data_IF_816879661395
#
_entry.id   IF_816879661395
#
_cell.length_a   1.000
_cell.length_b   1.000
_cell.length_c   1.000
_cell.angle_alpha   90.00
_cell.angle_beta   90.00
_cell.angle_gamma   90.00
#
_symmetry.space_group_name_H-M   'P 1'
#
loop_
_entity.id
_entity.type
_entity.pdbx_description
1 polymer ?
#
# COMPACT_ATOMS: atom_id res chain seq x y z
N UNK A 1 -4.52 11.02 -22.33
CA UNK A 1 -4.65 9.52 -21.87
C UNK A 1 -4.47 10.22 -20.16
N UNK A 2 -4.90 9.69 -19.22
CA UNK A 2 -4.76 10.59 -17.79
C UNK A 2 -2.76 9.27 -17.21
N UNK A 3 -2.33 10.26 -16.72
CA UNK A 3 -1.57 9.01 -16.18
C UNK A 3 -1.74 8.00 -15.33
N UNK A 4 -2.77 8.03 -14.26
CA UNK A 4 -3.52 7.05 -13.93
C UNK A 4 -4.24 5.92 -14.13
N UNK A 5 -4.54 6.54 -15.69
CA UNK A 5 -5.11 5.25 -16.81
C UNK A 5 -4.26 4.55 -17.13
N UNK A 6 -3.20 4.71 -17.71
CA UNK A 6 -1.59 4.33 -17.97
C UNK A 6 -0.91 3.35 -16.79
N UNK A 7 -1.09 3.98 -15.85
CA UNK A 7 -0.75 3.44 -14.50
C UNK A 7 -1.82 2.04 -13.78
N UNK A 8 -2.62 2.58 -14.21
CA UNK A 8 -3.66 0.99 -14.00
C UNK A 8 -3.94 -0.11 -15.34
N UNK A 9 -3.70 0.64 -16.52
CA UNK A 9 -3.14 -0.83 -17.42
C UNK A 9 -2.42 -1.46 -17.61
N UNK A 10 -0.96 -0.96 -16.96
CA UNK A 10 0.29 -1.47 -16.50
C UNK A 10 0.04 -2.18 -15.50
N UNK A 11 -0.64 -2.10 -14.30
CA UNK A 11 -0.51 -2.93 -13.04
C UNK A 11 -1.80 -4.32 -13.61
N UNK A 12 -2.92 -3.89 -14.49
CA UNK A 12 -3.45 -5.26 -15.10
C UNK A 12 -2.67 -6.13 -15.75
N UNK A 13 -1.73 -5.83 -16.73
CA UNK A 13 -1.09 -6.21 -17.58
C UNK A 13 -0.39 -6.74 -16.31
N UNK A 14 0.41 -6.72 -15.39
CA UNK A 14 1.41 -7.17 -14.78
C UNK A 14 0.40 -8.42 -13.59
N UNK A 15 -0.49 -7.90 -13.47
CA UNK A 15 -1.57 -8.34 -12.52
C UNK A 15 -1.79 -10.19 -13.64
N UNK A 16 -2.29 -10.10 -14.66
CA UNK A 16 -2.48 -11.21 -15.67
C UNK A 16 -0.96 -11.83 -15.61
N UNK A 17 0.07 -11.45 -15.91
CA UNK A 17 1.30 -11.77 -16.06
C UNK A 17 2.14 -12.87 -14.17
N UNK A 18 1.35 -12.16 -13.29
CA UNK A 18 1.21 -13.08 -12.01
C UNK A 18 0.72 -14.00 -11.96
N UNK A 19 -0.78 -13.66 -12.96
CA UNK A 19 -1.58 -14.85 -12.64
C UNK A 19 -1.36 -16.51 -13.50
N UNK A 20 -0.66 -16.14 -14.42
CA UNK A 20 -0.28 -17.00 -15.70
C UNK A 20 0.83 -17.61 -14.74
N UNK A 21 1.47 -17.08 -14.20
CA UNK A 21 3.09 -17.97 -13.82
C UNK A 21 2.69 -18.48 -12.63
N UNK A 22 1.60 -18.41 -11.74
CA UNK A 22 0.90 -18.74 -10.59
C UNK A 22 0.67 -20.37 -11.64
N UNK A 23 -0.36 -20.24 -12.20
CA UNK A 23 -1.26 -21.52 -12.58
C UNK A 23 0.14 -22.46 -13.23
N UNK A 24 0.89 -21.57 -14.28
CA UNK A 24 2.15 -22.37 -14.56
C UNK A 24 2.90 -23.05 -13.32
N UNK A 25 2.82 -22.83 -12.34
CA UNK A 25 3.64 -22.69 -11.18
C UNK A 25 5.17 -22.43 -11.10
N UNK A 26 5.55 -21.25 -11.86
CA UNK A 26 6.45 -20.58 -12.17
C UNK A 26 6.51 -19.74 -10.97
N UNK A 27 6.78 -20.09 -9.40
CA UNK A 27 6.94 -19.51 -7.98
C UNK A 27 7.81 -18.51 -8.12
N UNK A 28 8.68 -18.37 -8.81
CA UNK A 28 9.82 -17.12 -8.58
C UNK A 28 9.46 -15.94 -9.62
N UNK A 29 9.06 -16.36 -10.47
CA UNK A 29 8.33 -15.69 -11.74
C UNK A 29 6.88 -14.66 -10.72
N UNK A 30 6.24 -15.54 -10.25
CA UNK A 30 5.15 -14.85 -9.57
C UNK A 30 5.63 -13.73 -8.58
N UNK A 31 6.71 -14.05 -7.80
CA UNK A 31 7.22 -13.61 -6.27
C UNK A 31 7.47 -12.01 -7.39
N UNK A 32 8.41 -12.43 -8.69
CA UNK A 32 9.20 -11.18 -9.49
C UNK A 32 7.79 -9.93 -9.34
N UNK A 33 6.87 -10.71 -10.22
CA UNK A 33 5.46 -9.56 -10.47
C UNK A 33 4.86 -9.35 -9.29
N UNK A 34 4.83 -9.91 -7.84
CA UNK A 34 4.49 -9.07 -6.96
C UNK A 34 5.62 -7.57 -6.58
N UNK A 35 6.75 -7.97 -7.07
CA UNK A 35 7.72 -6.97 -6.79
C UNK A 35 7.09 -5.61 -7.93
N UNK A 36 7.00 -6.08 -8.92
CA UNK A 36 6.99 -5.21 -10.19
C UNK A 36 5.57 -3.86 -9.67
N UNK A 37 4.58 -5.01 -8.95
CA UNK A 37 3.49 -4.10 -8.47
C UNK A 37 3.93 -3.04 -7.39
N UNK A 38 4.68 -3.34 -6.87
CA UNK A 38 4.99 -2.56 -5.61
C UNK A 38 6.01 -1.57 -5.71
N UNK A 39 6.67 -1.75 -7.08
CA UNK A 39 6.83 -0.26 -8.10
C UNK A 39 5.83 1.02 -7.90
N UNK A 40 5.10 0.24 -8.59
CA UNK A 40 3.83 1.25 -8.64
C UNK A 40 3.04 1.98 -7.44
N UNK A 41 3.20 0.70 -6.61
CA UNK A 41 2.44 0.99 -5.02
C UNK A 41 3.44 1.99 -4.44
N UNK A 42 4.44 2.10 -4.38
CA UNK A 42 5.06 2.97 -3.87
C UNK A 42 5.20 4.31 -4.13
N UNK A 43 4.88 4.34 -6.00
CA UNK A 43 4.89 5.52 -6.55
C UNK A 43 4.03 6.12 -5.92
N UNK A 44 2.38 5.32 -5.93
CA UNK A 44 1.28 6.31 -5.70
C UNK A 44 1.14 6.19 -3.61
N UNK A 45 2.34 5.55 -3.06
CA UNK A 45 1.95 5.56 -1.71
C UNK A 45 2.73 6.91 -1.19
N UNK A 46 3.80 7.09 -1.88
CA UNK A 46 4.59 8.65 -1.72
C UNK A 46 4.03 9.97 -2.48
N UNK A 47 3.15 9.51 -2.92
CA UNK A 47 2.25 10.86 -3.75
C UNK A 47 3.00 11.40 -5.17
N UNK A 48 4.29 10.43 -5.38
CA UNK A 48 4.87 10.95 -6.69
C UNK A 48 4.15 10.60 -7.87
N UNK A 49 2.82 10.63 -8.23
CA UNK A 49 3.04 10.36 -9.54
C UNK A 49 2.92 11.62 -10.73
N UNK A 50 2.62 12.41 -10.29
CA UNK A 50 2.86 13.48 -10.84
C UNK A 50 4.26 13.70 -11.23
N UNK A 51 5.27 13.46 -10.59
CA UNK A 51 6.68 13.28 -10.82
C UNK A 51 7.09 12.77 -11.78
N UNK A 52 6.75 11.05 -11.27
CA UNK A 52 6.72 9.90 -12.52
C UNK A 52 5.77 10.70 -14.13
N UNK A 53 5.22 11.15 -13.79
CA UNK A 53 4.01 11.90 -15.55
C UNK A 53 5.40 12.47 -15.71
N UNK A 54 6.26 13.95 -15.04
CA UNK A 54 6.98 14.29 -16.03
C UNK A 54 8.50 13.71 -16.24
N UNK A 55 9.00 12.99 -14.81
CA UNK A 55 9.84 12.18 -15.71
C UNK A 55 9.54 11.32 -17.09
N UNK A 56 8.30 11.06 -17.25
CA UNK A 56 8.39 10.24 -18.51
C UNK A 56 8.01 10.61 -19.88
N UNK A 57 7.69 12.45 -19.70
CA UNK A 57 8.15 13.43 -20.37
C UNK A 57 9.47 13.69 -21.48
N UNK A 58 10.09 13.44 -20.09
CA UNK A 58 11.72 13.53 -20.43
C UNK A 58 12.22 12.88 -21.40
N UNK A 59 11.60 11.56 -21.17
CA UNK A 59 12.27 10.25 -21.47
C UNK A 59 11.62 9.49 -22.71
N UNK A 60 10.17 10.23 -22.81
CA UNK A 60 9.25 9.53 -23.73
C UNK A 60 10.07 9.74 -25.78
N UNK A 61 10.92 10.11 -26.17
CA UNK A 61 11.43 9.61 -27.61
C UNK A 61 11.63 8.26 -27.67
N UNK A 62 12.02 8.22 -26.87
CA UNK A 62 13.03 6.50 -27.14
C UNK A 62 12.17 5.07 -27.34
N UNK A 63 12.76 4.83 -28.78
CA UNK A 63 12.09 3.96 -28.95
C UNK A 63 12.31 2.24 -28.55
N UNK A 64 13.46 2.36 -27.45
CA UNK A 64 13.82 1.17 -26.76
C UNK A 64 14.00 1.78 -25.02
N UNK A 65 13.62 0.43 -24.09
CA UNK A 65 14.14 0.65 -22.70
C UNK A 65 15.37 0.97 -22.51
N UNK A 66 15.20 2.13 -22.25
CA UNK A 66 17.09 2.40 -21.40
C UNK A 66 16.76 1.45 -19.73
N UNK A 67 18.09 1.18 -19.56
CA UNK A 67 18.14 0.83 -17.81
C UNK A 67 19.24 2.23 -17.72
N UNK A 68 18.36 2.17 -16.50
CA UNK A 68 18.87 3.38 -15.98
C UNK A 68 20.60 3.08 -14.85
N UNK A 69 21.28 3.41 -15.69
CA UNK A 69 23.00 3.83 -14.97
C UNK A 69 22.87 3.74 -13.29
N UNK A 70 22.50 4.42 -12.63
CA UNK A 70 22.06 3.87 -11.12
C UNK A 70 21.42 2.83 -10.54
N UNK A 71 20.98 2.12 -11.57
CA UNK A 71 20.49 1.38 -11.41
C UNK A 71 21.28 -0.46 -11.69
N UNK A 72 22.16 -0.41 -12.20
CA UNK A 72 23.45 -0.86 -13.05
C UNK A 72 24.50 -0.69 -11.81
N UNK A 73 24.82 0.33 -11.26
CA UNK A 73 25.14 0.43 -9.74
C UNK A 73 24.91 -0.45 -8.95
N UNK A 74 23.69 -0.73 -8.50
CA UNK A 74 23.44 -1.53 -7.60
C UNK A 74 23.10 -2.87 -7.90
N UNK A 75 24.03 -4.11 -7.91
CA UNK A 75 24.14 -5.32 -8.11
C UNK A 75 23.16 -6.48 -7.17
N UNK A 76 22.96 -7.73 -7.89
CA UNK A 76 22.34 -8.08 -6.72
C UNK A 76 20.83 -7.68 -6.12
N UNK A 77 20.57 -6.61 -6.80
CA UNK A 77 19.10 -6.45 -5.77
C UNK A 77 18.12 -6.72 -6.40
N UNK A 78 16.41 -6.73 -5.75
CA UNK A 78 15.43 -6.87 -5.90
C UNK A 78 15.20 -6.01 -7.29
N UNK A 79 16.08 -4.67 -7.54
CA UNK A 79 15.36 -3.99 -8.48
C UNK A 79 16.19 -4.32 -9.77
N UNK A 80 17.31 -4.40 -9.47
CA UNK A 80 18.02 -5.98 -10.52
C UNK A 80 16.91 -6.74 -11.50
N UNK A 81 16.79 -7.69 -10.80
CA UNK A 81 15.78 -8.34 -10.95
C UNK A 81 14.67 -8.77 -11.34
N UNK A 82 13.87 -7.92 -11.39
CA UNK A 82 13.09 -7.17 -11.53
C UNK A 82 13.00 -6.40 -13.17
N UNK A 83 14.09 -6.02 -13.34
CA UNK A 83 14.29 -5.03 -14.32
C UNK A 83 14.30 -6.49 -15.50
N UNK A 84 15.23 -7.25 -15.06
CA UNK A 84 15.99 -8.30 -16.26
C UNK A 84 14.08 -8.73 -16.63
N UNK A 85 13.69 -9.18 -15.46
CA UNK A 85 12.42 -10.14 -16.17
C UNK A 85 11.56 -9.19 -17.02
N UNK A 86 11.22 -7.91 -16.98
CA UNK A 86 10.77 -6.86 -17.97
C UNK A 86 11.21 -6.61 -19.02
N UNK A 87 12.48 -6.78 -18.87
CA UNK A 87 13.25 -6.56 -20.51
C UNK A 87 12.85 -7.73 -21.44
N UNK A 88 13.11 -8.70 -20.76
CA UNK A 88 12.74 -10.36 -21.32
C UNK A 88 11.43 -10.28 -21.73
N UNK A 89 10.49 -9.59 -20.86
CA UNK A 89 9.18 -9.90 -21.38
C UNK A 89 8.27 -8.75 -22.25
N UNK A 90 9.58 -7.43 -22.67
CA UNK A 90 9.14 -6.70 -23.40
C UNK A 90 9.69 -7.01 -24.95
N UNK A 91 10.88 -7.77 -24.49
CA UNK A 91 11.53 -8.34 -26.14
C UNK A 91 10.45 -9.60 -26.41
N UNK A 92 9.72 -10.17 -25.76
CA UNK A 92 8.97 -11.55 -26.03
C UNK A 92 7.45 -10.58 -26.15
N UNK A 93 7.20 -9.62 -26.15
CA UNK A 93 5.80 -9.11 -26.38
C UNK A 93 5.68 -8.57 -27.65
N UNK A 94 4.78 -9.30 -29.12
CA UNK A 94 4.70 -8.25 -29.93
C UNK A 94 3.66 -7.41 -30.12
N UNK A 95 2.42 -7.30 -29.17
CA UNK A 95 1.44 -6.29 -29.22
C UNK A 95 2.10 -5.54 -28.68
N UNK A 96 1.51 -4.37 -29.92
CA UNK A 96 2.07 -2.83 -29.27
C UNK A 96 1.76 -2.24 -28.29
N UNK A 97 -0.07 -2.51 -27.42
CA UNK A 97 -0.26 -1.78 -26.49
C UNK A 97 0.42 -2.36 -25.06
N UNK A 98 0.55 -3.61 -24.78
CA UNK A 98 1.25 -4.40 -24.00
C UNK A 98 2.58 -4.02 -23.66
N UNK A 99 3.65 -3.86 -25.14
CA UNK A 99 5.03 -3.76 -25.15
C UNK A 99 4.49 -2.04 -24.39
N UNK A 100 3.42 -0.90 -24.85
CA UNK A 100 3.67 0.34 -24.26
C UNK A 100 3.29 -0.02 -22.15
N UNK A 101 2.71 -0.72 -21.84
CA UNK A 101 2.35 -1.35 -20.69
C UNK A 101 3.91 -2.09 -19.89
N UNK A 102 4.15 -2.78 -20.57
CA UNK A 102 5.92 -3.09 -20.14
C UNK A 102 6.75 -1.82 -19.64
N UNK A 103 7.13 -1.34 -21.57
CA UNK A 103 7.94 0.26 -21.05
C UNK A 103 7.37 1.12 -20.03
N UNK A 104 6.34 1.12 -19.30
CA UNK A 104 5.51 1.99 -18.30
C UNK A 104 6.40 1.47 -16.90
N UNK A 105 6.07 0.11 -17.05
CA UNK A 105 6.52 -0.62 -15.65
C UNK A 105 8.10 -0.66 -15.73
N UNK A 106 8.90 -0.28 -16.82
CA UNK A 106 10.57 -0.17 -16.81
C UNK A 106 11.04 0.93 -16.18
N UNK A 107 9.89 2.11 -16.80
CA UNK A 107 10.20 3.45 -16.43
C UNK A 107 10.15 3.73 -14.90
N UNK A 108 9.00 2.94 -14.18
CA UNK A 108 8.92 3.06 -13.03
C UNK A 108 10.18 2.76 -12.17
N UNK A 109 10.47 1.29 -12.46
CA UNK A 109 11.86 1.11 -12.13
C UNK A 109 12.87 2.06 -12.28
N UNK A 110 13.45 2.38 -13.71
CA UNK A 110 14.39 3.82 -13.65
C UNK A 110 14.22 4.64 -12.66
N UNK A 111 12.78 5.35 -12.76
CA UNK A 111 12.18 6.74 -12.34
C UNK A 111 12.45 6.50 -10.78
N UNK A 112 12.34 5.03 -9.71
CA UNK A 112 12.96 5.42 -8.28
C UNK A 112 14.65 5.32 -8.38
N UNK A 113 15.24 4.72 -9.67
CA UNK A 113 16.47 4.59 -9.75
C UNK A 113 17.06 6.07 -9.95
N UNK A 114 16.95 6.84 -10.47
CA UNK A 114 17.49 7.91 -11.22
C UNK A 114 17.38 9.19 -10.14
N UNK A 115 15.68 8.73 -9.26
CA UNK A 115 16.10 9.95 -8.19
C UNK A 115 16.50 9.38 -6.77
N UNK A 116 16.71 8.24 -6.96
CA UNK A 116 18.23 7.95 -5.60
C UNK A 116 16.79 7.38 -4.50
N UNK A 117 15.88 6.73 -5.08
CA UNK A 117 14.95 6.12 -4.09
C UNK A 117 15.13 4.35 -4.13
N UNK A 118 15.98 3.79 -4.52
CA UNK A 118 16.48 2.47 -4.71
C UNK A 118 15.98 1.67 -3.05
N UNK A 119 16.58 2.31 -2.26
CA UNK A 119 17.19 1.53 -1.25
C UNK A 119 15.41 1.58 0.03
N UNK A 120 15.21 2.83 -0.44
CA UNK A 120 13.71 3.34 0.58
C UNK A 120 12.61 2.36 -0.48
N UNK A 121 12.54 2.44 -1.89
CA UNK A 121 11.52 1.23 -2.38
C UNK A 121 11.88 -0.11 -1.72
N UNK A 122 13.07 -0.90 -1.81
CA UNK A 122 13.28 -1.90 -1.52
C UNK A 122 13.08 -2.16 -0.09
N UNK A 123 13.19 -1.57 1.08
CA UNK A 123 12.83 -1.70 2.09
C UNK A 123 11.17 -1.54 2.43
N UNK A 124 10.48 -0.90 1.59
CA UNK A 124 9.02 -0.99 1.26
C UNK A 124 8.82 -2.22 0.61
N UNK A 125 9.50 -2.79 -0.19
CA UNK A 125 9.12 -3.88 -1.18
C UNK A 125 9.29 -5.25 0.00
N UNK A 126 10.14 -5.22 1.18
CA UNK A 126 10.73 -6.05 1.90
C UNK A 126 9.65 -5.88 3.28
N UNK A 127 9.29 -5.12 3.49
CA UNK A 127 8.38 -4.44 4.70
C UNK A 127 6.77 -4.50 4.51
N UNK A 128 6.63 -4.27 3.11
CA UNK A 128 5.32 -3.51 3.24
C UNK A 128 3.45 -4.44 3.77
N UNK A 129 3.83 -5.77 4.10
CA UNK A 129 3.06 -6.72 4.62
C UNK A 129 3.05 -6.62 5.89
N UNK A 130 4.17 -6.11 6.88
CA UNK A 130 4.17 -6.02 7.85
C UNK A 130 4.63 -5.01 8.85
N UNK A 131 4.36 -3.95 8.00
CA UNK A 131 4.36 -2.53 8.66
C UNK A 131 2.67 -1.98 8.70
N UNK A 132 2.39 -0.89 9.26
CA UNK A 132 1.79 0.33 9.17
C UNK A 132 1.42 0.46 7.90
N UNK A 133 -0.06 1.40 7.16
CA UNK A 133 -0.10 1.65 5.96
C UNK A 133 0.81 2.93 5.67
N UNK A 134 1.64 3.10 4.77
CA UNK A 134 2.62 3.85 4.43
C UNK A 134 1.71 5.48 4.60
N UNK A 135 2.48 6.38 5.72
CA UNK A 135 1.91 8.13 5.41
C UNK A 135 3.03 8.69 5.42
N UNK A 136 2.63 9.96 4.81
CA UNK A 136 3.96 10.63 4.21
C UNK A 136 4.63 11.64 5.31
N UNK A 137 3.51 12.02 6.06
CA UNK A 137 3.59 13.17 7.19
C UNK A 137 2.37 12.98 8.42
N UNK A 138 2.70 13.91 9.26
CA UNK A 138 1.91 13.84 10.15
C UNK A 138 1.54 15.78 10.87
N UNK A 139 0.11 15.37 11.57
CA UNK A 139 -0.15 16.84 12.31
C UNK A 139 -0.73 16.22 13.53
N UNK A 140 -1.17 17.17 14.18
CA UNK A 140 -1.97 17.20 15.91
C UNK A 140 -2.93 17.66 15.17
N UNK A 141 -3.72 18.64 14.45
CA UNK A 141 -4.80 19.21 14.28
C UNK A 141 -4.79 18.81 12.27
N UNK A 142 -6.24 19.15 12.27
CA UNK A 142 -6.81 19.33 10.89
C UNK A 142 -6.47 20.44 10.25
N UNK A 143 -6.54 22.04 11.07
CA UNK A 143 -6.30 23.16 10.57
C UNK A 143 -4.34 23.31 10.05
N UNK A 144 -3.89 22.45 11.09
CA UNK A 144 -2.03 22.41 10.53
C UNK A 144 -2.04 21.74 9.01
N UNK A 145 -2.75 20.38 9.19
CA UNK A 145 -2.86 19.76 7.94
C UNK A 145 -2.89 20.39 6.82
N UNK A 146 -4.29 20.82 6.67
CA UNK A 146 -5.19 22.34 5.64
C UNK A 146 -3.96 23.43 5.41
N UNK A 147 -3.15 24.25 6.45
CA UNK A 147 -2.78 25.22 6.16
C UNK A 147 -1.11 24.81 5.57
N UNK A 148 -0.08 23.87 5.73
CA UNK A 148 0.52 22.63 5.19
C UNK A 148 0.02 22.47 3.63
N UNK A 149 -1.00 21.91 3.35
CA UNK A 149 -1.15 21.75 2.11
C UNK A 149 -1.35 22.50 1.09
N UNK A 150 -1.96 23.83 1.59
CA UNK A 150 -2.25 25.09 0.87
C UNK A 150 -1.07 25.60 0.93
N UNK A 151 0.10 26.04 1.69
CA UNK A 151 2.02 26.12 1.58
C UNK A 151 2.90 25.69 0.16
N UNK A 152 1.81 23.95 -0.15
CA UNK A 152 2.52 23.63 -1.35
C UNK A 152 2.20 24.02 -2.53
N UNK A 153 3.14 24.24 -3.33
CA UNK A 153 3.39 24.93 -3.97
C UNK A 153 2.73 23.87 -5.38
N UNK A 154 3.86 22.79 -5.44
CA UNK A 154 3.49 21.20 -6.06
C UNK A 154 3.02 20.49 -4.78
N UNK A 155 1.84 19.97 -4.53
CA UNK A 155 1.23 19.05 -3.71
C UNK A 155 1.29 17.65 -4.38
N UNK A 156 1.76 16.61 -3.77
CA UNK A 156 1.55 15.58 -3.82
C UNK A 156 0.40 14.70 -4.32
N UNK A 157 0.57 13.83 -5.36
CA UNK A 157 -1.03 13.63 -6.25
C UNK A 157 -1.78 12.96 -5.52
N UNK A 158 -1.51 11.76 -4.71
CA UNK A 158 -2.34 11.43 -3.11
C UNK A 158 -2.14 10.50 -2.61
N UNK A 159 -1.95 10.84 -1.28
CA UNK A 159 -1.13 10.07 0.04
C UNK A 159 -1.95 10.07 1.01
N UNK A 160 -1.36 9.22 1.75
CA UNK A 160 -1.65 9.50 3.52
C UNK A 160 -1.02 10.39 4.25
N UNK A 161 -1.93 10.84 5.05
CA UNK A 161 -1.14 11.81 6.40
C UNK A 161 -1.81 11.02 7.64
N UNK A 162 -1.06 11.38 8.96
CA UNK A 162 -2.04 11.42 9.92
C UNK A 162 -2.09 12.40 10.53
N UNK A 163 -3.42 12.69 11.23
CA UNK A 163 -3.90 14.00 11.87
C UNK A 163 -4.25 13.25 13.15
N UNK A 164 -3.48 13.81 14.07
CA UNK A 164 -3.69 12.40 15.90
C UNK A 164 -2.84 11.29 15.51
N UNK A 165 -4.00 10.63 15.53
CA UNK A 165 -3.96 9.15 15.28
C UNK A 165 -4.48 8.69 14.18
N UNK A 166 -5.38 9.24 13.35
CA UNK A 166 -6.08 9.06 12.45
C UNK A 166 -5.42 9.34 11.15
N UNK A 167 -5.66 8.03 9.96
CA UNK A 167 -5.16 7.99 8.98
C UNK A 167 -5.95 9.27 7.88
N UNK A 168 -6.12 10.19 7.13
CA UNK A 168 -6.63 10.76 6.29
C UNK A 168 -5.77 10.55 4.82
N UNK A 169 -7.05 10.82 3.85
CA UNK A 169 -6.41 10.46 2.88
C UNK A 169 -6.07 12.35 2.10
N UNK A 170 -5.12 12.66 1.61
CA UNK A 170 -4.54 14.42 1.13
C UNK A 170 -4.74 13.78 -0.37
N UNK A 171 -5.85 14.68 -1.02
CA UNK A 171 -5.51 14.58 -2.68
C UNK A 171 -5.32 15.65 -3.46
N UNK A 172 -4.54 15.99 -4.66
CA UNK A 172 -4.70 16.86 -5.31
C UNK A 172 -4.80 16.35 -6.73
N UNK A 173 -5.78 17.49 -7.80
CA UNK A 173 -5.55 17.60 -9.06
C UNK A 173 -4.87 18.64 -9.85
N UNK A 174 -3.79 18.00 -9.97
CA UNK A 174 -2.58 18.74 -10.98
C UNK A 174 -3.74 19.72 -11.90
N UNK A 175 -4.58 19.14 -12.79
CA UNK A 175 -5.58 20.00 -13.81
C UNK A 175 -6.03 21.02 -13.56
N UNK A 176 -6.49 20.72 -12.73
CA UNK A 176 -8.04 22.44 -11.87
C UNK A 176 -7.00 22.66 -10.90
N UNK A 177 -5.87 22.37 -10.21
CA UNK A 177 -5.55 22.19 -9.08
C UNK A 177 -6.28 22.74 -7.79
N UNK A 178 -7.12 21.85 -7.85
CA UNK A 178 -8.03 21.40 -6.29
C UNK A 178 -7.21 20.61 -5.51
N UNK A 179 -7.44 20.49 -4.40
CA UNK A 179 -6.91 19.91 -3.20
C UNK A 179 -7.81 19.85 -2.10
N UNK A 180 -7.81 18.90 -1.54
CA UNK A 180 -8.62 18.38 -0.58
C UNK A 180 -7.94 17.17 0.26
N UNK A 181 -8.74 16.85 1.53
CA UNK A 181 -8.67 15.61 2.22
C UNK A 181 -9.87 15.41 3.06
N UNK A 182 -10.01 13.89 2.77
CA UNK A 182 -10.94 13.20 4.18
C UNK A 182 -10.09 12.10 4.66
N UNK A 183 -10.52 12.08 6.42
CA UNK A 183 -10.96 10.78 6.56
C UNK A 183 -10.32 9.69 6.15
N UNK A 184 -9.69 8.31 6.08
CA UNK A 184 -9.10 7.52 5.47
C UNK A 184 -9.59 5.93 6.58
N UNK A 185 -10.19 4.83 6.32
CA UNK A 185 -10.48 3.74 7.00
C UNK A 185 -9.52 2.59 6.25
N UNK A 186 -8.10 2.93 6.28
CA UNK A 186 -7.03 2.06 5.71
C UNK A 186 -6.67 0.86 6.80
N UNK A 187 -6.99 0.78 7.92
CA UNK A 187 -6.57 0.06 9.26
C UNK A 187 -7.44 -1.00 9.27
N UNK A 188 -9.21 -0.75 8.54
CA UNK A 188 -10.47 -1.50 9.41
C UNK A 188 -10.00 -2.89 7.95
N UNK A 189 -9.27 -2.88 7.18
CA UNK A 189 -9.37 -4.40 6.56
C UNK A 189 -8.19 -5.07 6.90
N UNK A 190 -7.11 -4.19 7.79
CA UNK A 190 -5.70 -5.00 9.10
C UNK A 190 -6.33 -5.33 9.79
N UNK A 191 -7.29 -4.70 10.56
CA UNK A 191 -7.93 -4.66 12.01
C UNK A 191 -9.15 -6.18 12.06
N UNK A 192 -9.83 -6.31 10.64
CA UNK A 192 -10.16 -7.45 10.43
C UNK A 192 -9.32 -8.52 10.06
N UNK A 193 -8.29 -8.71 9.55
CA UNK A 193 -7.22 -9.63 9.58
C UNK A 193 -6.84 -10.00 10.39
N UNK A 194 -6.38 -9.54 11.40
CA UNK A 194 -6.32 -9.71 12.40
C UNK A 194 -6.90 -10.40 13.67
N UNK A 195 -8.35 -9.86 13.59
CA UNK A 195 -9.02 -10.22 14.34
C UNK A 195 -10.05 -12.08 13.65
N UNK A 196 -9.62 -12.15 12.35
CA UNK A 196 -10.02 -13.24 11.81
C UNK A 196 -8.87 -14.22 12.74
N UNK A 197 -7.97 -14.10 12.63
CA UNK A 197 -6.64 -15.00 13.00
C UNK A 197 -6.87 -15.17 14.80
N UNK A 198 -7.83 -14.17 15.38
CA UNK A 198 -7.68 -14.04 16.76
C UNK A 198 -7.33 -12.87 17.61
N UNK A 199 -8.43 -12.18 18.15
CA UNK A 199 -7.52 -11.01 18.76
C UNK A 199 -6.90 -11.67 20.34
N UNK A 200 -5.38 -11.72 20.30
CA UNK A 200 -4.30 -12.21 21.53
C UNK A 200 -5.13 -12.06 22.70
N UNK A 201 -5.90 -12.97 23.60
CA UNK A 201 -6.44 -13.28 24.57
C UNK A 201 -6.05 -12.65 25.98
N UNK A 202 -4.33 -12.26 25.83
CA UNK A 202 -4.07 -11.33 26.87
C UNK A 202 -3.02 -10.00 26.38
N UNK A 203 -3.65 -9.22 25.57
CA UNK A 203 -3.11 -7.86 25.02
C UNK A 203 -2.18 -6.97 26.08
N UNK A 204 -1.18 -6.55 25.49
CA UNK A 204 -0.69 -5.58 26.21
C UNK A 204 -1.58 -4.86 27.45
N UNK A 205 -2.03 -4.16 28.10
CA UNK A 205 -3.07 -3.67 29.18
C UNK A 205 -2.72 -2.48 29.83
N UNK A 206 -2.92 -1.45 29.79
CA UNK A 206 -2.42 -0.15 30.19
C UNK A 206 -3.72 0.63 30.55
N UNK A 207 -3.76 1.40 32.03
CA UNK A 207 -4.92 2.51 32.83
C UNK A 207 -5.08 3.43 32.17
N UNK A 208 -3.97 3.96 31.43
CA UNK A 208 -4.17 4.75 30.68
C UNK A 208 -3.42 5.22 29.42
N UNK A 209 -3.61 5.86 28.93
CA UNK A 209 -3.18 6.79 26.83
C UNK A 209 -1.56 6.49 27.11
N UNK A 210 -1.21 7.69 28.12
CA UNK A 210 0.34 7.85 28.43
C UNK A 210 1.35 7.00 28.82
N UNK A 211 0.39 5.88 29.60
CA UNK A 211 1.28 4.71 29.84
C UNK A 211 1.49 3.59 28.79
N UNK A 212 0.49 3.16 28.21
CA UNK A 212 0.65 2.75 26.64
C UNK A 212 2.06 3.73 25.77
N UNK A 213 1.65 5.02 25.30
CA UNK A 213 2.49 5.85 25.15
C UNK A 213 3.74 5.36 24.92
N UNK A 214 4.29 5.54 26.53
CA UNK A 214 5.49 5.28 26.62
C UNK A 214 5.83 3.49 26.99
N UNK A 215 5.22 2.21 26.37
CA UNK A 215 5.27 1.47 26.18
C UNK A 215 6.19 1.22 24.79
N UNK A 216 4.93 2.09 24.27
CA UNK A 216 5.22 1.85 22.96
C UNK A 216 6.35 2.47 22.06
N UNK A 217 6.88 3.47 22.76
CA UNK A 217 8.11 4.49 22.85
C UNK A 217 9.12 3.80 23.01
N UNK A 218 9.25 2.38 23.97
CA UNK A 218 10.10 1.63 24.08
C UNK A 218 10.54 0.57 23.49
N UNK A 219 9.25 -0.09 22.37
CA UNK A 219 9.22 -1.11 22.30
C UNK A 219 10.46 -1.75 21.10
N UNK A 220 10.43 -2.90 21.90
CA UNK A 220 12.32 -3.66 21.15
C UNK A 220 11.76 -3.55 19.69
N UNK A 221 10.57 -3.87 18.87
CA UNK A 221 10.39 -3.95 17.94
C UNK A 221 8.94 -2.75 17.19
N UNK A 222 8.79 -2.59 15.91
CA UNK A 222 7.94 -1.49 15.31
C UNK A 222 6.21 -2.22 15.73
N UNK A 223 5.75 -2.47 17.04
CA UNK A 223 4.60 -3.01 16.76
C UNK A 223 3.39 -2.70 15.91
N UNK A 224 2.87 -3.59 15.56
CA UNK A 224 1.24 -3.79 14.90
C UNK A 224 0.36 -4.63 15.09
N UNK A 225 0.26 -4.36 16.62
CA UNK A 225 -0.36 -4.89 17.23
C UNK A 225 -1.90 -4.50 17.83
N UNK A 226 -2.80 -5.31 18.82
CA UNK A 226 -3.99 -5.00 20.13
C UNK A 226 -2.87 -4.91 21.36
N UNK A 227 -3.37 -3.64 21.60
CA UNK A 227 -3.69 -3.25 23.26
C UNK A 227 -4.71 -3.08 23.73
N UNK A 228 -4.73 -2.71 25.25
CA UNK A 228 -5.80 -2.30 25.77
C UNK A 228 -5.68 -1.62 26.40
N UNK A 229 -6.56 -0.14 26.30
CA UNK A 229 -5.92 1.02 27.70
C UNK A 229 -7.62 1.58 27.74
N UNK A 230 -7.56 1.27 29.40
CA UNK A 230 -8.64 1.40 30.36
C UNK A 230 -10.16 0.10 29.93
N UNK A 231 -9.76 -0.94 29.29
CA UNK A 231 -10.31 -1.64 28.85
C UNK A 231 -11.19 -1.66 27.61
N UNK A 232 -10.50 -0.73 26.59
CA UNK A 232 -10.90 -0.69 25.22
C UNK A 232 -9.71 -1.16 24.51
N UNK A 233 -10.17 -1.53 23.26
CA UNK A 233 -9.51 -2.48 22.21
C UNK A 233 -8.62 -1.02 21.72
N UNK A 234 -7.63 -1.28 21.54
CA UNK A 234 -6.40 -0.28 20.49
C UNK A 234 -5.83 -1.33 19.72
N UNK A 235 -5.45 -0.36 18.67
CA UNK A 235 -4.09 -1.16 17.50
C UNK A 235 -2.98 -0.07 17.81
N UNK A 236 -2.06 -1.07 18.31
CA UNK A 236 -0.78 0.29 18.79
C UNK A 236 -0.08 -0.01 17.33
N UNK A 237 0.51 1.50 16.63
CA UNK A 237 1.22 1.32 15.25
C UNK A 237 2.59 1.95 15.27
N UNK A 238 3.43 1.43 15.11
CA UNK A 238 4.72 2.17 14.50
C UNK A 238 4.98 2.02 13.40
N UNK A 239 4.93 4.03 12.94
CA UNK A 239 5.11 4.49 11.69
C UNK A 239 6.83 4.53 11.89
N UNK A 240 7.60 3.68 11.40
CA UNK A 240 9.07 3.68 11.07
C UNK A 240 10.03 4.74 10.49
N UNK A 241 9.07 5.15 9.27
CA UNK A 241 9.78 6.58 8.52
C UNK A 241 9.18 7.45 9.39
N UNK A 242 8.10 7.81 9.80
CA UNK A 242 7.39 9.18 10.41
C UNK A 242 8.15 9.20 11.92
N UNK A 243 8.54 8.34 12.08
CA UNK A 243 9.36 8.06 13.27
C UNK A 243 8.34 8.36 14.88
N UNK A 244 7.02 7.99 14.48
CA UNK A 244 6.00 8.24 14.76
C UNK A 244 5.18 6.91 15.88
N UNK A 245 4.83 7.31 17.15
CA UNK A 245 3.39 5.69 17.64
C UNK A 245 2.09 6.31 17.21
N UNK A 246 1.16 5.65 17.30
CA UNK A 246 -0.17 5.85 17.06
C UNK A 246 -1.05 4.83 17.58
N UNK A 247 -2.04 5.15 18.48
CA UNK A 247 -3.33 4.28 18.99
C UNK A 247 -4.75 4.57 18.51
N UNK A 248 -4.46 3.35 17.40
CA UNK A 248 -5.79 3.87 16.63
C UNK A 248 -7.03 2.90 17.97
N UNK A 249 -8.07 3.48 18.32
CA UNK A 249 -9.19 2.82 18.79
C UNK A 249 -9.80 2.27 17.31
N UNK A 250 -10.40 1.16 17.78
CA UNK A 250 -11.02 0.17 17.03
C UNK A 250 -11.96 -0.27 16.98
N UNK A 251 -13.15 -0.21 18.07
CA UNK A 251 -13.85 -0.48 18.80
C UNK A 251 -15.45 -0.94 17.55
N UNK A 252 -15.17 0.48 16.84
CA UNK A 252 -16.25 0.52 15.54
C UNK A 252 -15.67 -0.52 14.34
N UNK A 253 -14.37 -0.72 14.34
CA UNK A 253 -14.21 -1.68 12.68
C UNK A 253 -14.65 -2.87 13.60
N UNK A 254 -14.22 -3.34 14.87
CA UNK A 254 -14.63 -4.80 16.14
C UNK A 254 -15.59 -4.93 15.73
N UNK A 255 -16.92 -4.22 16.70
CA UNK A 255 -18.33 -4.12 16.26
C UNK A 255 -18.84 -4.40 15.01
N UNK A 256 -18.45 -4.07 13.38
CA UNK A 256 -18.70 -4.51 12.26
C UNK A 256 -18.14 -5.40 11.94
N UNK A 257 -17.04 -5.80 12.40
CA UNK A 257 -16.96 -7.32 11.64
C UNK A 257 -17.99 -8.71 12.23
N UNK A 258 -18.12 -8.24 14.02
CA UNK A 258 -18.81 -8.84 14.95
C UNK A 258 -20.33 -8.78 13.80
N UNK A 259 -20.85 -8.08 13.34
CA UNK A 259 -21.97 -8.11 12.84
C UNK A 259 -22.03 -8.73 11.61
N UNK A 260 -21.19 -8.48 10.64
CA UNK A 260 -21.08 -9.09 9.39
C UNK A 260 -20.97 -10.51 9.76
N UNK A 261 -20.12 -11.01 10.02
CA UNK A 261 -19.41 -12.70 10.76
C UNK A 261 -20.83 -12.84 11.08
N UNK A 262 -22.10 -12.85 12.21
CA UNK A 262 -22.85 -12.72 12.54
C UNK A 262 -24.08 -12.65 11.40
N UNK A 263 -23.92 -11.96 10.35
CA UNK A 263 -24.62 -12.04 8.76
C UNK A 263 -24.33 -13.46 8.37
N UNK A 264 -23.32 -13.42 8.10
CA UNK A 264 -22.89 -14.85 6.89
C UNK A 264 -23.11 -16.23 7.99
N UNK A 265 -23.00 -16.03 9.15
CA UNK A 265 -23.16 -17.43 9.85
C UNK A 265 -24.77 -17.94 10.27
N UNK A 266 -25.24 -17.13 9.90
CA UNK A 266 -27.26 -16.71 9.78
C UNK A 266 -27.62 -17.10 8.53
N UNK A 267 -26.74 -16.72 7.23
CA UNK A 267 -27.16 -17.28 5.97
C UNK A 267 -26.35 -18.29 5.74
N UNK A 268 -25.66 -18.82 5.94
CA UNK A 268 -25.05 -20.55 5.94
C UNK A 268 -25.68 -21.64 6.57
N UNK A 269 -26.17 -21.16 8.02
CA UNK A 269 -27.01 -21.89 8.78
C UNK A 269 -28.39 -21.68 7.84
N UNK A 270 -28.87 -20.80 7.28
CA UNK A 270 -30.35 -20.78 6.21
C UNK A 270 -29.79 -21.76 5.51
N UNK A 271 -28.90 -21.41 4.89
CA UNK A 271 -28.70 -22.40 3.75
C UNK A 271 -28.58 -23.93 3.88
N UNK A 272 -28.17 -24.63 5.46
CA UNK A 272 -27.88 -25.45 5.68
C UNK A 272 -28.93 -26.11 5.74
N UNK A 273 -29.91 -25.26 6.08
CA UNK A 273 -31.15 -25.81 6.46
C UNK A 273 -32.08 -26.26 5.59
N UNK A 274 -32.09 -25.60 4.32
CA UNK A 274 -33.01 -25.52 2.66
C UNK A 274 -32.28 -26.73 2.12
N UNK A 275 -30.64 -26.83 2.36
CA UNK A 275 -29.99 -28.26 1.84
C UNK A 275 -31.01 -29.61 2.31
N UNK A 276 -30.80 -29.33 4.02
CA UNK A 276 -31.47 -30.37 4.37
C UNK A 276 -32.70 -31.23 4.45
N UNK A 277 -33.61 -30.15 3.69
CA UNK A 277 -35.33 -30.06 3.63
C UNK A 277 -34.84 -30.67 2.06
N UNK A 278 -33.85 -30.66 1.15
CA UNK A 278 -33.85 -30.68 -0.36
C UNK A 278 -34.32 -32.01 -0.28
N UNK A 279 -33.20 -32.98 0.71
CA UNK A 279 -32.60 -34.18 0.28
C UNK A 279 -33.77 -35.55 1.00
N UNK A 280 -35.15 -34.91 0.98
CA UNK A 280 -36.23 -35.56 2.17
C UNK A 280 -37.36 -35.94 0.72
N UNK A 281 -37.08 -35.48 -0.65
CA UNK A 281 -38.14 -35.71 -1.51
C UNK A 281 -37.12 -36.89 -2.51
#
# INVERSE_FOLDING_TARGET
MSIYHSLHSAFLFAASRRHAAEFEGRKEEQRLWIQVNAYRDFIMATGQVYLFEDYLKEVAPMTSPQVSTALEAHQDTISQRVMALLLKVFDETPVPEQKQSVSLLISQVNFIADTGQLEACEDYIKNRLGHAPLAIEHFTTREEAETWLRSLTEPPSSVLILIGDEYHQMWHDRKDNTRGMYREYMLEPYVEGLVAEGIPPNPPSFKTRAEAEAWLENHPTAPFEFVSIAGEHHLAVHHQRLKRHTLHHVASTLTQWEERKRAVEREEAQNAVVEAEGEDE
#
